data_IF_387986621131
#
_entry.id   IF_387986621131
#
_cell.length_a   1.000
_cell.length_b   1.000
_cell.length_c   1.000
_cell.angle_alpha   90.00
_cell.angle_beta   90.00
_cell.angle_gamma   90.00
#
_symmetry.space_group_name_H-M   'P 1'
#
loop_
_entity.id
_entity.type
_entity.pdbx_description
1 polymer ?
#
# COMPACT_ATOMS: atom_id res chain seq x y z
N UNK A 1 4.16 -14.89 -4.38
CA UNK A 1 2.66 -14.86 -3.94
C UNK A 1 2.71 -15.14 -2.31
N UNK A 2 3.16 -15.62 -1.73
CA UNK A 2 3.40 -15.26 -0.04
C UNK A 2 4.08 -13.57 0.25
N UNK A 3 4.89 -13.33 -0.72
CA UNK A 3 5.21 -11.90 -0.19
C UNK A 3 4.12 -10.79 -0.59
N UNK A 4 3.21 -10.69 -1.90
CA UNK A 4 2.44 -10.17 -2.13
C UNK A 4 1.21 -9.84 -0.84
N UNK A 5 0.94 -11.13 -0.46
CA UNK A 5 0.10 -11.39 0.36
C UNK A 5 0.29 -10.63 2.05
N UNK A 6 1.76 -10.65 1.71
CA UNK A 6 2.43 -10.18 3.62
C UNK A 6 2.83 -8.78 3.57
N UNK A 7 2.83 -8.04 2.04
CA UNK A 7 2.51 -6.57 1.89
C UNK A 7 1.27 -6.23 1.82
N UNK A 8 0.19 -6.87 1.44
CA UNK A 8 -1.01 -6.14 1.99
C UNK A 8 -1.45 -6.62 2.93
N UNK A 9 -0.88 -7.75 3.95
CA UNK A 9 -1.29 -7.33 5.45
C UNK A 9 -0.08 -6.44 6.53
N UNK A 10 0.89 -6.11 5.91
CA UNK A 10 1.83 -5.10 6.51
C UNK A 10 1.01 -3.58 6.08
N UNK A 11 0.78 -3.24 5.14
CA UNK A 11 0.26 -2.13 4.59
C UNK A 11 -1.48 -1.85 5.14
N UNK A 12 -2.13 -2.86 5.10
CA UNK A 12 -3.19 -2.90 5.79
C UNK A 12 -3.10 -2.53 7.66
N UNK A 13 -2.57 -3.52 8.40
CA UNK A 13 -1.89 -2.87 9.56
C UNK A 13 -1.42 -1.58 9.63
N UNK A 14 -0.63 -0.86 9.02
CA UNK A 14 -0.20 0.04 8.62
C UNK A 14 -1.60 1.18 8.37
N UNK A 15 -2.46 1.14 7.65
CA UNK A 15 -3.90 1.84 7.15
C UNK A 15 -4.55 1.98 8.45
N UNK A 16 -4.37 0.79 9.60
CA UNK A 16 -5.08 0.94 10.67
C UNK A 16 -4.72 1.80 11.60
N UNK A 17 -3.57 1.28 11.86
CA UNK A 17 -2.53 2.34 12.88
C UNK A 17 -3.20 3.51 12.47
N UNK A 18 -2.78 4.43 11.05
CA UNK A 18 -2.73 5.76 10.99
C UNK A 18 -4.15 6.17 11.01
N UNK A 19 -5.12 4.98 10.77
CA UNK A 19 -6.65 4.97 11.27
C UNK A 19 -6.85 5.53 12.85
N UNK A 20 -6.40 4.61 13.12
CA UNK A 20 -6.34 4.83 14.71
C UNK A 20 -5.75 5.77 15.39
N UNK A 21 -4.88 6.12 14.84
CA UNK A 21 -4.24 7.69 15.18
C UNK A 21 -5.01 8.94 14.73
N UNK A 22 -5.86 9.07 13.39
CA UNK A 22 -6.85 10.04 13.21
C UNK A 22 -7.99 9.74 13.62
N UNK A 23 -8.60 8.49 14.15
CA UNK A 23 -9.41 8.61 14.96
C UNK A 23 -9.30 9.39 16.71
N UNK A 24 -7.83 9.51 17.06
CA UNK A 24 -8.21 9.75 18.40
C UNK A 24 -7.75 11.39 18.10
N UNK A 25 -7.28 11.58 17.24
CA UNK A 25 -7.64 13.37 17.11
C UNK A 25 -8.98 13.83 17.20
N UNK A 26 -10.10 12.65 16.48
CA UNK A 26 -11.22 13.21 16.28
C UNK A 26 -12.30 12.45 17.75
N UNK A 27 -10.97 12.45 18.80
CA UNK A 27 -11.68 11.86 19.97
C UNK A 27 -12.67 10.71 20.10
N UNK A 28 -12.86 9.85 18.99
CA UNK A 28 -13.59 8.43 18.65
C UNK A 28 -12.79 7.36 19.44
N UNK A 29 -13.59 6.74 20.08
CA UNK A 29 -13.25 5.66 20.95
C UNK A 29 -12.83 4.35 20.45
N UNK A 30 -13.65 4.56 19.26
CA UNK A 30 -13.33 2.93 18.63
C UNK A 30 -13.38 3.17 17.59
N UNK A 31 -12.88 1.97 16.49
CA UNK A 31 -13.01 1.65 15.09
C UNK A 31 -14.01 0.59 15.16
N UNK A 32 -14.72 1.03 13.86
CA UNK A 32 -15.72 0.01 13.49
C UNK A 32 -15.33 -1.02 12.65
N UNK A 33 -15.81 -2.88 13.29
CA UNK A 33 -15.20 -3.76 12.48
C UNK A 33 -15.30 -4.07 10.95
N UNK A 34 -16.61 -3.01 10.87
CA UNK A 34 -16.83 -2.77 9.30
C UNK A 34 -15.94 -2.02 8.39
N UNK A 35 -15.34 -0.70 9.33
CA UNK A 35 -13.99 0.01 8.75
C UNK A 35 -12.67 -1.11 8.87
N UNK A 36 -12.79 -2.00 9.18
CA UNK A 36 -11.09 -2.59 9.19
C UNK A 36 -11.30 -3.28 8.35
N UNK A 37 -12.50 -4.35 7.74
CA UNK A 37 -12.53 -4.79 6.65
C UNK A 37 -12.83 -4.35 4.88
N UNK A 38 -13.36 -3.11 5.36
CA UNK A 38 -13.18 -2.20 4.14
C UNK A 38 -12.04 -1.67 3.99
N UNK A 39 -11.12 -1.26 5.00
CA UNK A 39 -9.76 -0.98 4.78
C UNK A 39 -8.57 -2.29 4.09
N UNK A 40 -8.92 -3.34 4.48
CA UNK A 40 -8.64 -4.40 3.51
C UNK A 40 -9.01 -4.56 2.93
N UNK A 41 -10.15 -4.55 2.26
CA UNK A 41 -10.78 -4.92 0.88
C UNK A 41 -9.82 -3.91 -0.09
N UNK A 42 -9.84 -2.62 0.37
CA UNK A 42 -9.31 -1.68 -0.09
C UNK A 42 -7.73 -1.90 -0.74
N UNK A 43 -7.23 -2.33 0.57
CA UNK A 43 -5.93 -2.26 0.59
C UNK A 43 -5.44 -3.33 -0.86
N UNK A 44 -6.22 -4.81 -0.65
CA UNK A 44 -5.86 -5.69 -2.08
C UNK A 44 -6.41 -5.09 -3.34
N UNK A 45 -7.45 -4.10 -3.35
CA UNK A 45 -7.60 -3.74 -4.94
C UNK A 45 -6.22 -2.89 -5.34
N UNK A 46 -6.17 -1.78 -4.48
CA UNK A 46 -4.82 -0.80 -4.68
C UNK A 46 -3.61 -1.68 -4.63
N UNK A 47 -3.16 -2.72 -4.00
CA UNK A 47 -2.05 -3.19 -4.59
C UNK A 47 -2.12 -4.14 -6.14
N UNK A 48 -3.71 -4.78 -6.38
CA UNK A 48 -3.88 -5.59 -7.36
C UNK A 48 -3.83 -4.08 -8.72
N UNK A 49 -4.51 -3.31 -8.36
CA UNK A 49 -4.44 -2.03 -9.44
C UNK A 49 -2.88 -1.41 -9.88
N UNK A 50 -2.04 -1.43 -8.66
CA UNK A 50 -0.88 -1.12 -9.20
C UNK A 50 0.33 -2.12 -9.72
N UNK A 51 0.00 -3.06 -9.51
CA UNK A 51 0.94 -4.10 -10.51
C UNK A 51 0.22 -4.40 -11.99
N UNK A 52 -0.83 -4.37 -12.04
CA UNK A 52 -1.62 -4.19 -13.27
C UNK A 52 -0.27 -2.92 -14.07
N UNK A 53 -0.82 -1.78 -13.19
CA UNK A 53 0.10 -0.24 -13.92
C UNK A 53 1.30 -0.48 -14.38
N UNK A 54 2.37 -1.06 -12.96
CA UNK A 54 3.81 -1.70 -13.29
C UNK A 54 3.78 -2.62 -14.52
N UNK A 55 3.01 -3.49 -14.71
CA UNK A 55 2.63 -4.19 -15.52
C UNK A 55 3.11 -3.83 -17.16
N UNK A 56 2.40 -2.46 -17.37
CA UNK A 56 2.10 -1.88 -18.75
C UNK A 56 3.75 -1.13 -18.95
N UNK A 57 4.40 -1.24 -18.06
CA UNK A 57 5.60 -1.19 -18.47
C UNK A 57 6.03 0.55 -19.19
N UNK A 58 5.63 1.44 -18.18
CA UNK A 58 5.31 2.67 -18.54
C UNK A 58 7.14 3.58 -18.50
N UNK A 59 7.61 3.83 -19.97
CA UNK A 59 8.75 4.61 -20.26
C UNK A 59 9.39 5.61 -19.58
N UNK A 60 8.26 6.39 -19.05
CA UNK A 60 9.05 7.08 -17.31
C UNK A 60 8.63 6.62 -16.05
N UNK A 61 9.21 6.77 -15.39
CA UNK A 61 8.81 6.35 -14.09
C UNK A 61 8.08 7.82 -13.39
N UNK A 62 8.21 8.96 -14.05
CA UNK A 62 7.31 10.34 -13.12
C UNK A 62 6.19 9.64 -13.54
N UNK A 63 5.86 9.20 -15.27
CA UNK A 63 4.39 8.80 -15.74
C UNK A 63 3.75 7.78 -15.20
N UNK A 64 4.37 7.10 -14.56
CA UNK A 64 3.68 5.55 -13.61
C UNK A 64 3.41 5.97 -12.28
N UNK A 65 4.25 6.97 -11.86
CA UNK A 65 3.93 7.10 -10.22
C UNK A 65 2.27 8.29 -10.11
N UNK A 66 2.37 8.78 -11.29
CA UNK A 66 1.55 10.03 -11.42
C UNK A 66 0.02 9.15 -11.91
N UNK A 67 0.39 7.91 -12.40
CA UNK A 67 -1.10 7.03 -12.60
C UNK A 67 -1.22 6.16 -11.50
N UNK A 68 -0.80 6.01 -10.57
CA UNK A 68 -0.31 5.43 -9.63
C UNK A 68 -1.20 5.70 -8.71
N UNK A 69 -0.82 7.46 -8.28
CA UNK A 69 -1.32 8.20 -7.41
C UNK A 69 -3.27 9.02 -7.66
N UNK A 70 -2.92 8.54 -9.26
CA UNK A 70 -4.17 9.54 -9.71
C UNK A 70 -5.74 7.97 -9.35
N UNK A 71 -4.78 6.68 -9.98
CA UNK A 71 -5.57 5.40 -9.52
C UNK A 71 -6.31 5.27 -8.15
N UNK A 72 -4.96 5.80 -7.16
CA UNK A 72 -5.36 5.52 -5.68
C UNK A 72 -6.30 6.27 -5.03
N UNK A 73 -6.37 7.91 -5.56
CA UNK A 73 -7.56 8.66 -5.47
C UNK A 73 -8.14 8.38 -6.45
N UNK A 74 -8.90 7.99 -7.08
CA UNK A 74 -9.86 7.71 -7.66
C UNK A 74 -10.34 6.51 -6.95
N UNK A 75 -9.98 5.47 -6.41
CA UNK A 75 -10.17 4.57 -5.83
C UNK A 75 -10.94 5.00 -4.53
N UNK A 76 -10.48 5.71 -3.68
CA UNK A 76 -10.38 5.99 -2.99
C UNK A 76 -11.89 7.47 -2.59
N UNK A 77 -11.91 7.79 -3.82
CA UNK A 77 -13.15 8.15 -4.32
C UNK A 77 -14.60 7.79 -4.76
N UNK A 78 -14.18 6.80 -5.29
CA UNK A 78 -15.43 5.59 -5.66
C UNK A 78 -15.88 4.92 -4.64
N UNK A 79 -14.63 4.05 -3.80
CA UNK A 79 -14.81 3.74 -2.17
C UNK A 79 -15.47 4.21 -1.42
N UNK A 80 -14.88 5.43 -1.19
CA UNK A 80 -15.43 6.97 -0.33
C UNK A 80 -16.77 6.77 -0.03
N UNK A 81 -17.32 7.18 -1.21
CA UNK A 81 -17.96 7.32 -1.98
C UNK A 81 -19.15 5.65 -1.40
N UNK A 82 -18.79 4.47 -1.65
CA UNK A 82 -19.82 3.51 -1.41
C UNK A 82 -19.95 2.64 -0.18
N UNK A 83 -18.63 3.36 0.84
CA UNK A 83 -18.66 3.08 1.79
C UNK A 83 -18.96 4.14 2.72
N UNK A 84 -19.51 5.55 2.32
CA UNK A 84 -20.10 6.58 2.99
C UNK A 84 -19.11 6.78 4.34
N UNK A 85 -18.01 7.07 3.62
CA UNK A 85 -16.23 7.71 4.64
C UNK A 85 -16.84 8.93 4.52
N UNK A 86 -17.63 10.12 3.56
CA UNK A 86 -17.57 10.82 3.43
C UNK A 86 -18.23 11.89 4.54
N UNK A 87 -19.03 11.04 5.55
CA UNK A 87 -20.02 11.33 6.68
C UNK A 87 -18.70 12.13 7.61
N UNK A 88 -17.70 11.17 7.54
CA UNK A 88 -17.00 11.20 9.08
C UNK A 88 -15.68 11.48 8.78
N UNK A 89 -15.09 11.21 7.80
CA UNK A 89 -13.79 12.07 7.40
C UNK A 89 -14.07 12.87 6.07
N UNK A 90 -13.25 14.32 6.05
CA UNK A 90 -13.45 15.51 5.01
C UNK A 90 -12.23 14.50 4.13
N UNK A 91 -12.93 14.69 2.34
CA UNK A 91 -12.27 13.93 1.65
C UNK A 91 -10.34 14.44 1.40
N UNK A 92 -10.16 15.52 2.02
CA UNK A 92 -8.50 15.76 1.82
C UNK A 92 -8.26 15.18 3.00
N UNK A 93 -8.18 14.74 3.71
CA UNK A 93 -8.29 13.79 4.86
C UNK A 93 -7.97 12.42 4.58
N UNK A 94 -8.45 12.30 3.52
CA UNK A 94 -8.96 10.44 3.28
C UNK A 94 -7.68 10.96 2.23
N UNK A 95 -7.94 11.45 1.38
CA UNK A 95 -6.67 11.53 0.37
C UNK A 95 -5.26 11.84 0.89
N UNK A 96 -5.00 12.36 1.77
CA UNK A 96 -3.93 12.65 3.08
C UNK A 96 -3.34 11.68 3.26
N UNK A 97 -3.92 10.64 3.93
CA UNK A 97 -4.56 9.23 4.46
C UNK A 97 -3.95 8.40 3.23
N UNK A 98 -4.08 8.38 1.85
CA UNK A 98 -4.05 7.48 0.78
C UNK A 98 -2.44 7.91 0.58
N UNK A 99 -2.04 8.87 0.44
CA UNK A 99 -0.64 9.01 -0.05
C UNK A 99 0.27 9.01 0.96
N UNK A 100 0.25 8.87 2.30
CA UNK A 100 0.69 8.52 3.33
C UNK A 100 1.40 7.14 3.37
N UNK A 101 0.20 6.18 3.28
CA UNK A 101 0.23 5.07 2.82
C UNK A 101 0.96 4.14 1.61
N UNK A 102 0.84 5.18 0.61
CA UNK A 102 1.21 5.05 -0.65
C UNK A 102 3.11 5.16 -0.48
N UNK A 103 3.00 5.97 0.42
CA UNK A 103 4.69 6.80 0.61
C UNK A 103 5.59 5.27 1.28
N UNK A 104 4.75 4.86 2.31
CA UNK A 104 4.92 3.85 3.67
C UNK A 104 5.26 2.54 2.42
N UNK A 105 4.13 2.09 1.74
CA UNK A 105 4.13 1.23 0.75
C UNK A 105 4.97 0.86 -0.27
N UNK A 106 5.74 2.11 -0.76
CA UNK A 106 6.89 2.55 -1.88
C UNK A 106 7.85 1.75 -0.80
N UNK A 107 8.09 2.79 0.24
CA UNK A 107 9.32 2.55 1.61
C UNK A 107 9.94 1.07 1.14
N UNK A 108 8.32 0.26 2.09
CA UNK A 108 8.53 -1.07 2.29
C UNK A 108 9.09 -2.23 1.39
N UNK A 109 8.46 -1.40 0.17
CA UNK A 109 8.59 -2.03 -1.28
C UNK A 109 10.36 -2.24 -1.81
N UNK A 110 10.64 -0.82 -1.37
CA UNK A 110 11.78 -0.30 -1.56
C UNK A 110 12.87 -1.27 -0.82
N UNK A 111 12.32 -1.30 0.76
CA UNK A 111 13.49 -2.33 1.65
C UNK A 111 13.72 -3.44 1.42
N UNK A 112 12.47 -4.21 1.06
CA UNK A 112 12.60 -5.52 0.70
C UNK A 112 13.15 -5.95 -0.96
N UNK A 113 13.11 -5.10 -2.17
CA UNK A 113 13.96 -5.32 -3.28
C UNK A 113 16.14 -5.37 -2.47
N UNK A 114 15.83 -4.44 -1.82
CA UNK A 114 17.21 -4.17 -1.28
C UNK A 114 17.46 -5.67 -0.51
N UNK A 115 16.90 -6.64 0.09
CA UNK A 115 16.87 -7.73 0.75
C UNK A 115 17.32 -8.64 -0.22
N UNK A 116 16.57 -9.00 -0.96
CA UNK A 116 16.26 -9.53 -2.44
C UNK A 116 17.80 -9.45 -3.30
N UNK A 117 18.46 -8.35 -3.59
CA UNK A 117 19.41 -8.45 -4.33
C UNK A 117 20.69 -9.26 -3.43
N UNK A 118 20.19 -8.82 -2.20
CA UNK A 118 21.57 -9.13 -0.93
C UNK A 118 21.24 -11.03 -0.81
N UNK A 119 20.18 -11.33 -0.93
CA UNK A 119 19.38 -12.88 -1.05
C UNK A 119 20.34 -13.40 -2.43
N UNK A 120 20.30 -12.80 -3.38
CA UNK A 120 20.74 -13.41 -4.50
C UNK A 120 22.11 -13.51 -4.78
N UNK A 121 22.70 -12.21 -4.47
CA UNK A 121 24.37 -12.13 -3.90
C UNK A 121 25.02 -13.15 -3.26
N UNK A 122 24.32 -13.43 -2.15
CA UNK A 122 24.44 -14.53 -1.58
C UNK A 122 24.34 -15.78 -2.09
N UNK A 123 23.61 -15.89 -2.65
CA UNK A 123 23.23 -17.18 -3.32
C UNK A 123 24.19 -17.72 -4.72
N UNK A 124 24.98 -16.37 -5.39
CA UNK A 124 26.08 -16.75 -6.29
C UNK A 124 27.28 -16.92 -5.72
N UNK A 125 27.50 -16.32 -4.38
CA UNK A 125 28.80 -16.75 -3.51
C UNK A 125 28.88 -17.82 -3.35
N UNK A 126 27.89 -18.32 -2.65
CA UNK A 126 27.70 -20.19 -2.18
C UNK A 126 27.81 -20.99 -3.38
N UNK A 127 26.98 -20.31 -4.39
CA UNK A 127 27.62 -21.62 -6.00
C UNK A 127 29.33 -21.11 -6.36
N UNK A 128 29.86 -20.19 -6.50
CA UNK A 128 31.09 -20.43 -6.67
C UNK A 128 32.04 -20.84 -5.47
N UNK A 129 31.87 -20.62 -4.06
CA UNK A 129 32.41 -21.49 -3.32
C UNK A 129 32.06 -23.27 -3.04
N UNK A 130 31.22 -23.35 -3.84
CA UNK A 130 31.44 -25.01 -4.00
C UNK A 130 31.46 -25.52 -5.42
N UNK A 131 32.20 -24.81 -6.08
CA UNK A 131 33.04 -25.24 -7.56
C UNK A 131 34.44 -25.00 -7.55
N UNK A 132 35.08 -24.99 -6.24
CA UNK A 132 36.90 -25.03 -5.91
C UNK A 132 36.59 -26.08 -4.93
#
# INVERSE_FOLDING_TARGET
>A
MKKNIVNILATTGISLLLLSVVALFFHASCIYLETVFQAFCINIITHIGIMIIQKIELRNIFTEMVLEILFIVGELLVFGRLFHWFTSLSFLLLVFMGVVIYIISYFLNLLQMKQEAIEINLLIKNRNKNQD
#
